data_IF_669929303060
#
_entry.id   IF_669929303060
#
_cell.length_a   1.000
_cell.length_b   1.000
_cell.length_c   1.000
_cell.angle_alpha   90.00
_cell.angle_beta   90.00
_cell.angle_gamma   90.00
#
_symmetry.space_group_name_H-M   'P 1'
#
loop_
_entity.id
_entity.type
_entity.pdbx_description
1 polymer ?
#
# COMPACT_ATOMS: atom_id res chain seq x y z
N UNK A 1 25.36 5.68 -0.84
CA UNK A 1 24.70 5.10 -2.03
C UNK A 1 23.38 5.85 -2.17
N UNK A 2 22.75 6.48 -2.49
CA UNK A 2 21.18 7.30 -2.54
C UNK A 2 20.01 6.17 -2.66
N UNK A 3 19.30 6.32 -1.11
CA UNK A 3 18.21 5.25 -1.51
C UNK A 3 17.24 5.48 -2.47
N UNK A 4 16.79 4.61 -3.50
CA UNK A 4 15.66 4.63 -4.68
C UNK A 4 14.43 4.23 -3.87
N UNK A 5 13.35 5.42 -3.79
CA UNK A 5 11.70 4.66 -2.91
C UNK A 5 10.76 5.02 -4.05
N UNK A 6 10.49 3.92 -4.36
CA UNK A 6 8.84 4.54 -5.26
C UNK A 6 7.79 4.20 -4.36
N UNK A 7 7.08 4.85 -4.88
CA UNK A 7 5.75 4.92 -4.98
C UNK A 7 4.78 5.00 -6.18
N UNK A 8 3.72 3.75 -6.22
CA UNK A 8 2.90 3.42 -7.67
C UNK A 8 1.94 4.72 -7.20
N UNK A 9 1.82 5.67 -8.52
CA UNK A 9 0.64 6.69 -8.57
C UNK A 9 -0.45 6.27 -9.19
N UNK A 10 -1.51 6.28 -9.11
CA UNK A 10 -2.77 6.03 -10.51
C UNK A 10 -3.71 6.54 -10.16
N UNK A 11 -4.61 6.54 -11.57
CA UNK A 11 -5.75 7.08 -10.89
C UNK A 11 -6.62 6.37 -10.00
N UNK A 12 -7.45 7.35 -8.93
CA UNK A 12 -8.39 6.89 -8.24
C UNK A 12 -7.52 6.45 -7.34
N UNK A 13 -5.90 6.89 -7.08
CA UNK A 13 -5.89 6.53 -6.02
C UNK A 13 -6.19 6.96 -4.44
N UNK A 14 -6.00 6.40 -3.19
CA UNK A 14 -6.62 6.93 -1.79
C UNK A 14 -5.29 7.94 -1.66
N UNK A 15 -5.00 8.74 -1.79
CA UNK A 15 -3.94 9.76 -1.77
C UNK A 15 -3.07 9.62 -0.22
N UNK A 16 -3.35 9.43 0.76
CA UNK A 16 -3.05 9.49 1.98
C UNK A 16 -2.64 8.08 2.07
N UNK A 17 -3.04 7.11 1.43
CA UNK A 17 -1.81 5.68 1.41
C UNK A 17 -0.62 6.05 1.04
N UNK A 18 -0.38 6.78 0.13
CA UNK A 18 0.83 7.30 -0.60
C UNK A 18 1.35 8.66 0.20
N UNK A 19 0.82 9.81 0.68
CA UNK A 19 1.18 10.99 1.18
C UNK A 19 1.74 11.06 2.93
N UNK A 20 1.18 9.98 2.87
CA UNK A 20 1.39 9.27 4.80
C UNK A 20 2.97 8.88 4.86
N UNK A 21 3.27 7.70 4.04
CA UNK A 21 4.60 7.14 3.98
C UNK A 21 5.42 7.77 3.33
N UNK A 22 4.79 8.72 2.23
CA UNK A 22 6.36 9.72 1.26
C UNK A 22 7.05 10.62 2.28
N UNK A 23 5.88 11.52 3.47
CA UNK A 23 7.01 12.39 4.24
C UNK A 23 7.22 11.95 5.11
N UNK A 24 6.91 10.64 5.61
CA UNK A 24 8.15 10.05 6.65
C UNK A 24 9.33 9.63 6.00
N UNK A 25 9.25 8.73 4.80
CA UNK A 25 10.13 8.75 4.02
C UNK A 25 11.01 9.40 3.49
N UNK A 26 10.85 10.45 2.78
CA UNK A 26 10.98 11.34 2.15
C UNK A 26 12.11 12.14 3.24
N UNK A 27 12.03 12.46 4.53
CA UNK A 27 12.55 12.74 5.27
C UNK A 27 14.04 12.08 6.20
N UNK A 28 14.14 10.58 5.50
CA UNK A 28 15.03 10.23 5.32
C UNK A 28 16.45 10.51 5.20
N UNK A 29 17.51 10.35 5.39
CA UNK A 29 19.23 11.45 5.36
C UNK A 29 18.96 9.94 3.29
N UNK A 30 19.74 10.92 2.44
CA UNK A 30 19.95 10.26 1.25
C UNK A 30 19.19 9.68 0.81
N UNK A 31 17.84 10.04 0.46
CA UNK A 31 17.18 8.98 -0.28
C UNK A 31 16.29 10.06 -2.06
N UNK A 32 16.03 9.41 -2.71
CA UNK A 32 15.18 9.82 -3.49
C UNK A 32 14.11 9.22 -3.99
N UNK A 33 12.55 10.20 -3.74
CA UNK A 33 11.25 9.16 -3.90
C UNK A 33 10.84 9.62 -5.07
N UNK A 34 10.25 8.49 -5.68
CA UNK A 34 9.84 8.50 -7.25
C UNK A 34 8.35 8.27 -7.13
N UNK A 35 7.41 9.33 -7.49
CA UNK A 35 5.97 9.25 -7.90
C UNK A 35 6.22 8.35 -9.12
N UNK A 36 5.54 6.88 -9.44
CA UNK A 36 5.54 6.39 -11.08
C UNK A 36 4.53 5.85 -11.13
N UNK A 37 4.05 6.52 -12.76
CA UNK A 37 3.03 6.01 -13.85
C UNK A 37 3.60 5.64 -15.07
N UNK A 38 2.62 5.54 -16.18
CA UNK A 38 2.75 5.01 -17.36
C UNK A 38 3.42 6.35 -17.62
N UNK A 39 2.92 7.45 -17.39
CA UNK A 39 3.55 8.91 -18.26
C UNK A 39 3.34 10.18 -17.13
N UNK A 40 3.56 11.25 -17.26
CA UNK A 40 3.96 12.63 -16.47
C UNK A 40 2.93 13.49 -16.53
N UNK A 41 1.74 12.92 -16.93
CA UNK A 41 0.42 13.57 -16.52
C UNK A 41 -0.23 13.68 -15.23
N UNK A 42 -0.74 14.75 -14.70
CA UNK A 42 -1.51 14.64 -13.63
C UNK A 42 -2.56 13.48 -13.62
N UNK A 43 -2.82 12.69 -12.39
CA UNK A 43 -3.05 12.00 -11.62
C UNK A 43 -4.27 12.34 -10.75
N UNK A 44 -5.46 11.51 -10.89
CA UNK A 44 -6.64 12.39 -10.10
C UNK A 44 -6.80 11.15 -9.02
N UNK A 45 -6.49 11.90 -7.55
CA UNK A 45 -6.71 10.53 -6.53
C UNK A 45 -8.63 10.67 -6.72
N UNK A 46 -8.68 9.40 -5.64
CA UNK A 46 -10.34 9.37 -5.64
C UNK A 46 -10.66 10.14 -4.41
N UNK A 47 -10.20 11.72 -4.26
CA UNK A 47 -10.41 12.49 -3.75
C UNK A 47 -10.72 13.95 -3.81
N UNK A 48 -10.01 13.94 -5.38
CA UNK A 48 -10.23 14.64 -7.00
C UNK A 48 -8.61 15.58 -6.80
N UNK A 49 -8.01 15.22 -5.43
CA UNK A 49 -6.38 16.00 -5.51
C UNK A 49 -5.79 15.43 -6.72
N UNK A 50 -5.02 16.36 -7.48
CA UNK A 50 -4.08 16.09 -8.37
C UNK A 50 -2.79 16.26 -8.07
N UNK A 51 -1.91 14.67 -8.20
CA UNK A 51 -0.65 14.59 -8.18
C UNK A 51 0.37 14.55 -9.54
N UNK A 52 1.29 14.16 -9.13
CA UNK A 52 1.82 14.50 -10.72
C UNK A 52 3.10 13.28 -10.30
N UNK A 53 3.17 12.54 -11.11
CA UNK A 53 4.13 11.40 -11.19
C UNK A 53 5.47 12.40 -11.87
N UNK A 54 6.64 11.14 -11.15
CA UNK A 54 8.21 12.11 -11.32
C UNK A 54 8.95 11.02 -12.22
N UNK A 55 8.35 10.14 -12.52
CA UNK A 55 8.99 9.26 -13.48
C UNK A 55 7.84 8.43 -14.18
N UNK A 56 8.37 7.55 -15.31
CA UNK A 56 7.33 6.60 -15.99
C UNK A 56 7.71 4.86 -15.55
N UNK A 57 7.43 4.13 -15.66
CA UNK A 57 7.77 2.89 -16.14
C UNK A 57 8.65 2.20 -16.52
N UNK A 58 9.31 2.97 -17.59
CA UNK A 58 10.33 2.82 -18.30
C UNK A 58 11.71 3.58 -17.95
N UNK A 59 11.73 4.76 -17.66
CA UNK A 59 12.60 5.50 -16.91
C UNK A 59 12.63 5.54 -15.38
N UNK A 60 12.08 4.77 -14.76
CA UNK A 60 12.02 4.17 -13.24
C UNK A 60 13.51 3.34 -12.71
N UNK A 61 14.44 3.85 -12.02
CA UNK A 61 15.34 3.04 -11.58
C UNK A 61 15.17 2.04 -10.63
N UNK A 62 16.03 1.26 -10.70
CA UNK A 62 15.93 0.08 -9.60
C UNK A 62 15.71 0.69 -8.03
N UNK A 63 14.67 0.50 -7.74
CA UNK A 63 14.35 0.60 -6.33
C UNK A 63 14.64 -0.17 -5.06
N UNK A 64 15.32 0.54 -4.12
CA UNK A 64 15.46 -0.11 -2.59
C UNK A 64 14.47 -0.39 -2.17
N UNK A 65 13.28 0.65 -2.49
CA UNK A 65 11.96 -0.05 -1.43
C UNK A 65 11.10 0.37 -2.69
N UNK A 66 9.65 -0.19 -3.00
CA UNK A 66 8.42 -0.38 -3.76
C UNK A 66 7.29 -0.51 -2.83
N UNK A 67 6.66 0.69 -2.88
CA UNK A 67 5.15 0.66 -1.83
C UNK A 67 3.91 1.29 -3.22
N UNK A 68 3.14 0.25 -2.44
CA UNK A 68 1.76 0.25 -3.50
C UNK A 68 1.30 0.55 -2.55
N UNK A 69 0.09 2.06 -3.12
CA UNK A 69 -0.97 2.44 -2.27
C UNK A 69 -2.23 1.68 -2.60
N UNK A 70 -3.52 1.91 -1.77
CA UNK A 70 -4.14 1.61 -2.00
C UNK A 70 -5.42 2.67 -2.70
N UNK A 71 -7.17 2.37 -2.78
CA UNK A 71 -7.89 3.60 -3.36
C UNK A 71 -8.85 2.57 -3.94
N UNK A 72 -9.79 3.27 -4.74
CA UNK A 72 -10.64 3.34 -5.48
C UNK A 72 -10.17 2.15 -7.03
N UNK A 73 -8.53 3.03 -7.55
CA UNK A 73 -8.66 2.51 -8.59
C UNK A 73 -7.69 0.99 -8.65
N UNK A 74 -7.48 0.34 -7.15
CA UNK A 74 -6.94 -1.08 -7.19
C UNK A 74 -7.43 -1.82 -8.29
N UNK A 75 -9.03 -1.67 -8.56
CA UNK A 75 -9.65 -3.15 -9.37
C UNK A 75 -9.04 -2.81 -10.59
N UNK A 76 -8.95 -1.97 -11.41
CA UNK A 76 -7.93 -1.77 -12.56
C UNK A 76 -6.73 -2.32 -12.50
N UNK A 77 -6.14 -1.60 -11.19
CA UNK A 77 -4.33 -2.37 -11.36
C UNK A 77 -4.22 -4.02 -11.53
N UNK A 78 -5.20 -3.88 -10.84
CA UNK A 78 -5.46 -5.91 -10.47
C UNK A 78 -5.22 -6.70 -11.60
N UNK A 79 -5.86 -6.29 -12.97
CA UNK A 79 -5.55 -6.45 -14.19
C UNK A 79 -5.20 -5.74 -15.04
N UNK A 80 -4.49 -4.86 -15.16
CA UNK A 80 -3.45 -4.36 -15.47
C UNK A 80 -1.82 -4.59 -15.81
N UNK A 81 -1.76 -5.97 -16.63
CA UNK A 81 -0.66 -6.66 -17.14
C UNK A 81 0.78 -5.88 -16.90
N UNK A 82 0.63 -4.34 -17.47
CA UNK A 82 1.80 -3.53 -17.96
C UNK A 82 2.01 -3.30 -16.15
N UNK A 83 1.05 -2.69 -15.59
CA UNK A 83 1.42 -2.17 -13.97
C UNK A 83 2.16 -3.68 -13.54
N UNK A 84 1.42 -4.86 -13.71
CA UNK A 84 1.90 -5.76 -12.95
C UNK A 84 3.31 -6.66 -13.12
N UNK A 85 2.96 -6.22 -14.60
CA UNK A 85 4.49 -6.38 -14.83
C UNK A 85 6.06 -5.56 -14.18
N UNK A 86 5.42 -4.15 -14.44
CA UNK A 86 6.72 -3.65 -13.37
C UNK A 86 6.53 -3.96 -12.09
N UNK A 87 5.87 -3.90 -11.55
CA UNK A 87 5.83 -4.36 -10.23
C UNK A 87 6.74 -5.52 -9.69
N UNK A 88 6.35 -6.95 -10.18
CA UNK A 88 6.83 -7.83 -10.78
C UNK A 88 8.50 -7.45 -10.49
N UNK A 89 8.68 -6.32 -11.60
CA UNK A 89 10.65 -6.33 -12.04
C UNK A 89 11.19 -5.76 -11.07
N UNK A 90 10.67 -4.56 -10.45
CA UNK A 90 11.09 -3.84 -9.10
C UNK A 90 11.07 -4.59 -7.88
N UNK A 91 10.24 -5.52 -8.08
CA UNK A 91 10.30 -6.39 -6.56
C UNK A 91 10.94 -7.44 -6.61
N UNK A 92 11.57 -8.05 -7.69
CA UNK A 92 12.67 -9.02 -7.64
C UNK A 92 14.30 -8.29 -7.35
N UNK A 93 14.44 -7.17 -7.34
CA UNK A 93 15.79 -6.90 -6.76
C UNK A 93 15.64 -5.78 -5.58
N UNK A 94 14.00 -5.03 -5.43
CA UNK A 94 13.92 -4.25 -4.16
C UNK A 94 14.79 -4.89 -2.96
N UNK A 95 15.35 -4.26 -1.85
CA UNK A 95 15.32 -4.50 -0.56
C UNK A 95 13.94 -4.59 0.01
N UNK A 96 12.98 -4.23 -0.08
CA UNK A 96 11.91 -3.92 0.86
C UNK A 96 10.60 -4.24 -0.14
N UNK A 97 9.57 -4.95 -0.42
CA UNK A 97 8.38 -4.82 -0.99
C UNK A 97 7.50 -4.45 -0.40
N UNK A 98 6.34 -3.68 -0.62
CA UNK A 98 5.93 -2.14 0.94
C UNK A 98 4.06 -2.33 -0.33
N UNK A 99 3.31 -2.49 0.88
CA UNK A 99 2.35 -1.97 0.38
C UNK A 99 1.08 -1.35 1.71
N UNK A 100 0.32 -0.31 1.27
CA UNK A 100 -0.23 0.65 2.38
C UNK A 100 -2.01 -0.14 1.41
N UNK A 101 -3.19 -0.37 2.85
CA UNK A 101 -4.32 -0.38 2.59
C UNK A 101 -4.61 -2.22 1.31
N UNK A 102 -5.12 -1.52 0.73
CA UNK A 102 -5.84 -2.18 -0.79
C UNK A 102 -4.84 -2.38 -1.39
N UNK A 103 -3.44 -1.51 -1.39
CA UNK A 103 -2.40 -2.02 -2.05
C UNK A 103 -1.84 -3.67 -1.86
N UNK A 104 -2.32 -4.33 -0.89
CA UNK A 104 -1.38 -5.62 -0.97
C UNK A 104 -2.39 -6.52 -1.56
N UNK A 105 -3.44 -5.78 -2.41
CA UNK A 105 -4.47 -6.87 -3.48
C UNK A 105 -3.37 -6.72 -4.64
N UNK A 106 -3.07 -5.70 -5.03
CA UNK A 106 -2.24 -5.60 -6.20
C UNK A 106 -1.11 -6.44 -6.23
N UNK A 107 -0.09 -6.27 -5.13
CA UNK A 107 1.00 -7.51 -4.69
C UNK A 107 0.21 -9.30 -5.10
N UNK A 108 -0.74 -9.16 -4.32
CA UNK A 108 -1.47 -10.39 -4.69
C UNK A 108 -1.56 -10.96 -6.31
N UNK A 109 -2.22 -9.52 -6.71
CA UNK A 109 -2.56 -9.91 -8.24
C UNK A 109 -1.20 -10.43 -9.07
N UNK A 110 -0.35 -9.53 -8.82
CA UNK A 110 1.37 -9.30 -8.83
C UNK A 110 2.06 -10.79 -8.63
N UNK A 111 1.45 -12.30 -7.96
CA UNK A 111 1.63 -13.02 -7.62
C UNK A 111 3.00 -12.99 -6.32
N UNK A 112 3.13 -12.06 -5.79
CA UNK A 112 3.84 -11.64 -4.52
C UNK A 112 3.52 -12.16 -3.34
N UNK A 113 2.50 -12.15 -3.07
CA UNK A 113 2.21 -12.78 -1.78
C UNK A 113 1.40 -14.27 -1.44
N UNK A 114 1.91 -15.60 -2.81
CA UNK A 114 2.04 -16.65 -2.41
C UNK A 114 2.40 -17.22 -1.23
N UNK A 115 1.87 -17.48 -0.07
CA UNK A 115 2.26 -18.12 1.20
C UNK A 115 2.78 -17.50 1.97
N UNK A 116 2.94 -15.91 1.73
CA UNK A 116 3.32 -14.42 2.58
C UNK A 116 2.12 -14.32 3.17
N UNK A 117 2.44 -13.77 4.95
CA UNK A 117 1.79 -12.89 5.67
C UNK A 117 1.39 -11.64 5.27
N UNK A 118 0.68 -11.50 5.03
CA UNK A 118 0.32 -10.23 4.21
C UNK A 118 -0.95 -9.26 5.57
N UNK A 119 -1.43 -8.09 5.45
CA UNK A 119 -2.77 -7.38 5.93
C UNK A 119 -2.93 -6.60 4.79
N UNK A 120 -4.22 -5.85 5.03
CA UNK A 120 -5.07 -5.04 4.14
C UNK A 120 -5.84 -4.17 4.82
N UNK A 121 -6.62 -3.31 4.20
CA UNK A 121 -7.61 -2.53 4.72
C UNK A 121 -8.83 -3.44 5.58
N UNK A 122 -9.42 -3.13 6.16
CA UNK A 122 -9.91 -4.49 6.96
C UNK A 122 -11.87 -5.18 6.03
N UNK A 123 -11.86 -3.56 5.55
CA UNK A 123 -13.32 -4.15 4.78
C UNK A 123 -12.82 -5.05 3.63
N UNK A 124 -11.54 -5.17 3.20
CA UNK A 124 -11.10 -6.12 2.21
C UNK A 124 -10.30 -7.82 2.32
N UNK A 125 -10.25 -7.74 3.83
CA UNK A 125 -9.18 -8.48 4.17
C UNK A 125 -9.60 -10.06 4.06
N UNK A 126 -10.35 -10.21 4.02
CA UNK A 126 -10.95 -11.52 3.48
C UNK A 126 -10.76 -12.06 1.75
N UNK A 127 -10.44 -10.53 1.58
CA UNK A 127 -9.76 -11.21 -0.20
C UNK A 127 -8.42 -11.88 -0.22
N UNK A 128 -7.16 -11.74 0.72
CA UNK A 128 -6.14 -11.99 0.95
C UNK A 128 -5.73 -13.53 0.41
N UNK A 129 -6.39 -14.27 1.24
CA UNK A 129 -6.49 -15.53 1.12
C UNK A 129 -6.60 -16.01 -0.39
N UNK A 130 -7.64 -15.95 -1.08
CA UNK A 130 -7.58 -15.83 -2.55
C UNK A 130 -6.51 -15.76 -3.41
N UNK A 131 -5.94 -14.46 -3.07
CA UNK A 131 -4.05 -14.78 -3.66
C UNK A 131 -3.29 -15.45 -3.06
N UNK A 132 -3.85 -16.24 -2.17
CA UNK A 132 -2.20 -16.90 -1.68
C UNK A 132 -1.95 -16.29 -0.44
N UNK A 133 -2.33 -15.20 -0.07
CA UNK A 133 -1.45 -15.03 0.88
C UNK A 133 -2.18 -15.39 2.37
N UNK A 134 -1.80 -15.00 3.77
CA UNK A 134 -1.94 -15.82 5.06
C UNK A 134 -2.22 -14.64 5.36
N UNK A 135 -3.34 -14.70 5.64
CA UNK A 135 -4.20 -13.15 6.08
C UNK A 135 -3.82 -12.68 6.86
N UNK A 136 -3.22 -12.11 7.91
CA UNK A 136 -3.20 -11.43 9.54
C UNK A 136 -3.36 -10.03 9.66
N UNK A 137 -4.88 -10.20 10.80
CA UNK A 137 -5.20 -8.84 11.22
C UNK A 137 -4.01 -8.08 12.34
N UNK A 138 -3.26 -7.43 11.79
CA UNK A 138 -2.51 -6.28 12.68
C UNK A 138 -1.96 -5.04 11.17
N UNK A 139 -1.71 -3.82 12.80
CA UNK A 139 -1.65 -2.71 11.69
C UNK A 139 -0.33 -2.78 10.48
N UNK A 140 0.24 -3.28 10.95
CA UNK A 140 1.87 -3.65 10.12
C UNK A 140 2.41 -4.93 10.22
N UNK A 141 2.14 -5.90 9.12
CA UNK A 141 2.57 -7.04 8.94
C UNK A 141 4.01 -6.96 8.23
N UNK A 142 4.87 -7.66 8.39
CA UNK A 142 6.08 -8.41 7.93
C UNK A 142 6.32 -9.80 7.38
N UNK A 143 6.74 -10.01 6.62
CA UNK A 143 7.35 -11.43 5.98
C UNK A 143 8.54 -11.25 5.29
N UNK A 144 9.80 -11.68 5.75
CA UNK A 144 10.87 -11.27 5.47
C UNK A 144 10.92 -9.94 5.28
N UNK A 145 11.53 -9.43 3.32
CA UNK A 145 11.44 -8.72 2.82
C UNK A 145 9.99 -7.52 2.41
N UNK A 146 8.84 -8.45 3.01
CA UNK A 146 7.35 -7.90 2.75
C UNK A 146 7.08 -7.43 4.04
N UNK A 147 6.58 -6.00 3.40
CA UNK A 147 6.19 -5.10 4.12
C UNK A 147 4.46 -4.89 4.21
N UNK A 148 4.00 -4.86 4.84
CA UNK A 148 1.78 -5.01 4.28
C UNK A 148 1.47 -3.90 5.76
N UNK A 149 0.74 -2.57 5.43
CA UNK A 149 0.08 -1.77 6.06
C UNK A 149 -1.34 -2.01 6.16
N UNK A 150 -1.69 -2.00 7.61
CA UNK A 150 -3.50 -2.01 6.83
C UNK A 150 -3.84 -0.59 6.43
N UNK A 151 -5.54 -0.21 7.12
CA UNK A 151 -5.90 0.72 5.98
C UNK A 151 -5.53 2.25 6.51
N UNK A 152 -5.10 2.81 5.41
CA UNK A 152 -4.91 4.40 4.78
C UNK A 152 -3.87 4.45 6.13
N UNK A 153 -4.35 5.03 7.50
CA UNK A 153 -3.20 5.69 8.41
C UNK A 153 -2.54 4.82 8.97
N UNK A 154 -1.99 3.35 8.50
CA UNK A 154 -1.58 2.60 8.90
C UNK A 154 -0.42 3.03 7.78
N UNK A 155 -0.21 3.22 6.43
CA UNK A 155 0.88 4.36 6.09
C UNK A 155 2.01 4.76 7.04
N UNK A 156 1.80 5.88 7.68
CA UNK A 156 2.71 6.41 8.68
C UNK A 156 3.64 5.61 9.55
N UNK A 157 2.61 4.63 10.29
CA UNK A 157 2.97 4.02 11.43
C UNK A 157 4.63 2.50 10.24
N UNK A 158 3.73 1.66 8.94
CA UNK A 158 4.64 1.35 8.40
C UNK A 158 6.14 1.91 8.04
N UNK A 159 5.84 2.99 7.63
CA UNK A 159 7.01 4.34 7.06
C UNK A 159 7.71 4.33 8.06
N UNK A 160 7.65 4.66 9.38
CA UNK A 160 8.72 4.21 10.87
C UNK A 160 9.16 3.15 11.00
N UNK A 161 8.57 2.43 10.72
CA UNK A 161 8.71 1.11 10.86
C UNK A 161 10.17 0.62 9.72
N UNK A 162 9.76 1.07 8.75
CA UNK A 162 10.46 0.66 7.90
C UNK A 162 11.44 1.97 7.04
N UNK A 163 11.71 3.02 8.22
CA UNK A 163 12.51 3.84 8.59
C UNK A 163 13.44 3.53 9.57
N UNK A 164 13.18 2.89 10.36
CA UNK A 164 14.38 1.88 11.60
C UNK A 164 15.09 0.81 10.89
N UNK A 165 14.30 -0.27 9.73
CA UNK A 165 15.04 -0.61 9.09
C UNK A 165 16.41 -0.31 7.97
N UNK A 166 16.08 0.63 7.66
CA UNK A 166 16.88 1.74 6.60
C UNK A 166 18.14 1.79 7.22
N UNK A 167 17.62 3.13 8.26
CA UNK A 167 18.79 3.87 8.67
C UNK A 167 18.76 3.41 10.08
N UNK A 168 17.85 3.04 11.55
CA UNK A 168 18.49 2.54 12.34
C UNK A 168 17.06 3.54 13.34
N UNK A 169 17.25 2.95 13.99
CA UNK A 169 15.77 3.53 15.07
C UNK A 169 16.23 4.89 15.51
N UNK A 170 17.55 5.89 15.83
CA UNK A 170 17.35 6.63 16.20
C UNK A 170 17.22 8.04 15.38
N UNK A 171 17.61 7.34 13.85
CA UNK A 171 16.66 8.26 12.74
C UNK A 171 15.02 8.19 12.54
N UNK A 172 14.83 6.67 12.79
CA UNK A 172 13.39 6.98 13.10
C UNK A 172 12.36 7.51 14.06
N UNK A 173 13.15 7.48 15.21
CA UNK A 173 12.52 8.40 16.53
C UNK A 173 12.76 9.78 15.84
N UNK A 174 13.93 10.58 15.72
CA UNK A 174 13.73 11.94 14.55
C UNK A 174 13.10 12.41 14.07
N UNK A 175 12.50 11.24 13.00
CA UNK A 175 11.55 11.68 11.98
C UNK A 175 9.82 12.12 12.59
N UNK A 176 9.82 10.75 13.67
CA UNK A 176 8.67 11.10 14.58
C UNK A 176 8.30 11.95 15.28
N UNK A 177 9.30 12.55 15.71
CA UNK A 177 9.69 13.67 16.57
C UNK A 177 9.35 15.26 15.84
N UNK A 178 10.29 15.13 14.27
CA UNK A 178 9.96 16.23 13.68
C UNK A 178 8.81 16.30 12.99
N UNK A 179 7.79 14.96 12.89
CA UNK A 179 6.50 14.63 12.32
C UNK A 179 5.39 15.24 13.17
N UNK A 180 5.97 15.66 14.57
CA UNK A 180 5.36 15.30 15.93
C UNK A 180 4.12 14.20 16.22
N UNK A 181 4.66 13.18 15.63
CA UNK A 181 3.35 12.10 15.50
C UNK A 181 3.45 11.66 16.68
N UNK A 182 2.21 12.05 17.49
CA UNK A 182 1.47 11.64 18.83
C UNK A 182 0.24 12.06 18.88
N UNK A 183 -0.19 10.73 17.98
CA UNK A 183 -1.35 10.80 17.83
C UNK A 183 -2.45 10.65 18.93
N UNK A 184 -3.58 11.49 19.01
CA UNK A 184 -4.49 11.32 20.09
C UNK A 184 -6.02 11.87 19.29
N UNK A 185 -6.52 10.55 18.70
CA UNK A 185 -7.67 10.75 18.10
C UNK A 185 -9.17 10.70 19.37
N UNK A 186 -9.78 11.69 18.54
CA UNK A 186 -10.92 12.32 18.97
C UNK A 186 -12.12 11.07 19.63
N UNK A 187 -11.85 9.85 18.78
CA UNK A 187 -13.18 8.80 18.52
C UNK A 187 -12.21 7.36 18.72
N UNK A 188 -12.70 6.38 19.15
CA UNK A 188 -12.33 5.28 19.56
C UNK A 188 -12.71 4.36 18.27
N UNK A 189 -12.71 5.17 17.40
CA UNK A 189 -13.39 4.14 15.67
C UNK A 189 -12.54 3.55 14.48
N UNK A 190 -11.77 4.22 14.81
CA UNK A 190 -10.41 3.22 14.17
C UNK A 190 -10.13 2.29 13.73
N UNK A 191 -10.93 1.13 14.15
CA UNK A 191 -11.15 -0.37 13.93
C UNK A 191 -12.59 -0.80 14.11
N UNK A 192 -13.07 -2.37 13.32
CA UNK A 192 -13.90 -2.31 13.31
C UNK A 192 -14.29 -2.86 14.77
N UNK A 193 -13.31 -3.20 15.70
CA UNK A 193 -13.39 -4.18 17.06
C UNK A 193 -13.67 -2.73 18.29
N UNK A 194 -13.42 -1.48 17.95
CA UNK A 194 -13.47 -1.07 19.09
C UNK A 194 -15.10 0.52 18.40
N UNK A 195 -15.18 0.54 17.55
CA UNK A 195 -16.35 1.06 16.94
C UNK A 195 -17.51 0.72 17.43
N UNK A 196 -18.30 2.04 17.77
CA UNK A 196 -19.78 1.62 17.24
C UNK A 196 -20.32 0.36 16.38
N UNK A 197 -21.32 -0.84 16.83
CA UNK A 197 -21.78 -1.45 16.14
C UNK A 197 -22.61 -0.57 14.97
N UNK A 198 -23.31 -0.02 14.82
CA UNK A 198 -23.99 1.00 13.53
C UNK A 198 -23.14 2.06 12.48
N UNK A 199 -22.01 1.72 13.18
CA UNK A 199 -20.73 3.14 12.34
C UNK A 199 -20.39 1.53 11.30
N UNK A 200 -19.79 0.63 12.50
CA UNK A 200 -19.07 -0.38 11.20
C UNK A 200 -20.20 -1.39 10.20
N UNK A 201 -21.85 -1.08 10.70
CA UNK A 201 -22.48 -1.27 9.61
C UNK A 201 -23.07 -0.59 9.06
N UNK A 202 -22.87 0.74 8.84
CA UNK A 202 -22.60 1.92 7.63
C UNK A 202 -21.44 1.84 6.83
N UNK A 203 -20.40 1.16 7.49
CA UNK A 203 -19.26 1.43 6.81
C UNK A 203 -18.94 0.36 5.70
N UNK A 204 -19.77 -1.21 6.45
CA UNK A 204 -19.71 -2.24 5.67
C UNK A 204 -21.26 -2.20 4.27
N UNK A 205 -21.68 -1.06 4.60
CA UNK A 205 -23.28 -1.08 3.97
C UNK A 205 -22.10 0.36 2.89
N UNK A 206 -21.37 0.84 2.63
CA UNK A 206 -20.97 1.39 2.02
C UNK A 206 -19.57 0.95 1.49
N UNK A 207 -18.86 0.13 1.64
CA UNK A 207 -18.22 -1.03 1.22
C UNK A 207 -18.56 -2.26 0.11
N UNK A 208 -19.70 -2.29 0.29
CA UNK A 208 -20.39 -3.65 -0.17
C UNK A 208 -20.30 -3.78 -2.07
N UNK A 209 -20.57 -2.78 -2.38
CA UNK A 209 -20.26 -2.45 -4.01
C UNK A 209 -19.09 -2.81 -4.55
N UNK A 210 -18.27 -2.18 -3.82
CA UNK A 210 -16.74 -2.40 -4.10
C UNK A 210 -16.32 -3.65 -3.72
N UNK A 211 -16.41 -3.99 -2.49
CA UNK A 211 -15.88 -5.25 -2.11
C UNK A 211 -16.76 -6.66 -2.93
N UNK A 212 -17.95 -6.36 -3.37
CA UNK A 212 -18.73 -7.57 -4.43
C UNK A 212 -17.43 -7.60 -5.60
N UNK A 213 -17.06 -5.82 -6.43
CA UNK A 213 -16.45 -5.98 -7.90
C UNK A 213 -15.02 -6.97 -7.26
N UNK A 214 -14.37 -6.15 -6.15
CA UNK A 214 -13.34 -6.81 -6.19
C UNK A 214 -13.25 -8.00 -5.85
N UNK A 215 -14.00 -8.46 -5.16
CA UNK A 215 -14.11 -10.42 -5.48
C UNK A 215 -13.81 -10.97 -6.07
N UNK A 216 -14.64 -10.62 -7.48
CA UNK A 216 -14.84 -11.42 -8.41
C UNK A 216 -13.43 -11.08 -9.10
N UNK A 217 -13.14 -9.43 -9.28
CA UNK A 217 -11.41 -9.57 -9.50
C UNK A 217 -10.00 -10.07 -9.04
N UNK A 218 -10.65 -10.45 -7.60
CA UNK A 218 -9.48 -10.73 -7.23
C UNK A 218 -9.81 -12.77 -7.20
N UNK A 219 -10.51 -13.18 -7.69
CA UNK A 219 -11.12 -14.40 -8.29
C UNK A 219 -10.07 -14.94 -10.09
N UNK A 220 -10.50 -13.61 -10.67
CA UNK A 220 -10.08 -13.63 -11.78
C UNK A 220 -8.51 -13.75 -11.60
N UNK A 221 -7.99 -13.04 -11.05
CA UNK A 221 -6.44 -12.61 -10.56
C UNK A 221 -5.89 -14.09 -9.99
N UNK A 222 -6.55 -14.48 -9.53
CA UNK A 222 -6.14 -15.66 -8.64
C UNK A 222 -6.05 -17.16 -9.94
N UNK A 223 -7.22 -17.09 -10.53
CA UNK A 223 -7.08 -18.28 -11.68
C UNK A 223 -5.89 -17.80 -12.59
N UNK A 224 -5.92 -16.44 -12.84
CA UNK A 224 -4.48 -16.42 -13.77
C UNK A 224 -3.04 -17.13 -13.02
N UNK A 225 -3.12 -16.87 -11.91
CA UNK A 225 -1.94 -17.68 -10.58
C UNK A 225 -1.92 -18.87 -10.35
N UNK A 226 -2.91 -19.40 -11.22
CA UNK A 226 -3.36 -20.92 -10.83
C UNK A 226 -3.24 -20.99 -9.18
N UNK A 227 -3.89 -20.44 -8.92
CA UNK A 227 -4.37 -20.73 -7.55
C UNK A 227 -5.90 -21.15 -7.08
N UNK A 228 -6.31 -22.34 -6.38
CA UNK A 228 -7.57 -22.78 -6.16
C UNK A 228 -7.97 -22.95 -4.89
#
# INVERSE_FOLDING_TARGET
>A
MTLQIGFLLFPQVQQLDLTGPYDVLASLPDVQVHLIWKDLMPVTASTGLLLKPTTTFEDCPDLDVICIPGGGGVGALMEDEVTLAFIKRQAAQAKYVTSVCTGSLVLGAAGLLQGKRATTHWAYHDLLPTLGAIAVKDRVVRDGNLFTGGGITAGIDFALVLAEELVGADAAQLIQLQLEYAPAPPFNSGSPETAPGAVVDEARLRAAPSLKLRTEITERAAAKLNLH
#
